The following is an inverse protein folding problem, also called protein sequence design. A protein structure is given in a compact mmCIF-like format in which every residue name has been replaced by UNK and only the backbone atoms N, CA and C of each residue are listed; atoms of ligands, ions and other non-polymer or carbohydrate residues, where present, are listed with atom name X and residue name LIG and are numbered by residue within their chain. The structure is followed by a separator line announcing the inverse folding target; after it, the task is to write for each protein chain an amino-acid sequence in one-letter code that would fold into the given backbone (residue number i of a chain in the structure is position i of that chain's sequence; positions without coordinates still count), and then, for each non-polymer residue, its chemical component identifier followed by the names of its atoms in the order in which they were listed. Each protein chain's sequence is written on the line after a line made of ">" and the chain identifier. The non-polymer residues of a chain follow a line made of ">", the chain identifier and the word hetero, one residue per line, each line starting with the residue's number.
data_IF_804236045366
#
_entry.id   IF_804236045366
#
_cell.length_a   1.000
_cell.length_b   1.000
_cell.length_c   1.000
_cell.angle_alpha   90.00
_cell.angle_beta   90.00
_cell.angle_gamma   90.00
#
_symmetry.space_group_name_H-M   'P 1'
#
loop_
_entity.id
_entity.type
_entity.pdbx_description
1 polymer ?
#
# COMPACT_ATOMS: atom_id res chain seq x y z
N UNK A 1 38.73 -15.44 -32.11
CA UNK A 1 38.91 -15.57 -31.06
C UNK A 1 36.63 -15.78 -30.51
N UNK A 2 36.69 -16.66 -30.09
CA UNK A 2 35.12 -16.40 -30.15
C UNK A 2 35.55 -16.42 -28.67
N UNK A 3 34.48 -15.23 -28.07
CA UNK A 3 34.43 -14.66 -26.24
C UNK A 3 32.90 -16.20 -26.30
N UNK A 4 33.86 -16.87 -25.19
CA UNK A 4 32.67 -17.79 -24.94
C UNK A 4 31.49 -17.49 -24.25
N UNK A 5 30.47 -16.76 -24.49
CA UNK A 5 28.95 -16.45 -24.10
C UNK A 5 28.98 -17.65 -22.86
N UNK A 6 28.87 -17.41 -21.61
CA UNK A 6 28.65 -18.32 -20.21
C UNK A 6 27.48 -18.44 -20.02
N UNK A 7 26.46 -19.23 -20.46
CA UNK A 7 25.33 -19.86 -19.90
C UNK A 7 24.92 -19.02 -18.57
N UNK A 8 23.75 -18.33 -18.47
CA UNK A 8 23.05 -18.10 -17.31
C UNK A 8 22.69 -19.55 -16.78
N UNK A 9 23.67 -19.96 -15.30
CA UNK A 9 23.53 -21.26 -15.12
C UNK A 9 23.07 -21.38 -13.34
N UNK A 10 21.79 -21.63 -13.24
CA UNK A 10 20.84 -21.59 -12.32
C UNK A 10 20.74 -20.25 -11.20
N UNK A 11 19.68 -20.59 -11.06
CA UNK A 11 18.66 -19.42 -9.99
C UNK A 11 19.68 -20.54 -8.57
N UNK A 12 20.08 -18.97 -7.89
CA UNK A 12 21.00 -19.14 -6.86
C UNK A 12 20.36 -19.90 -5.67
N UNK A 13 19.96 -20.99 -5.27
CA UNK A 13 19.14 -21.57 -4.17
C UNK A 13 19.29 -20.89 -3.16
N UNK A 14 20.45 -20.47 -2.70
CA UNK A 14 20.58 -20.28 -1.73
C UNK A 14 20.26 -18.52 -1.37
N UNK A 15 20.02 -17.82 -2.36
CA UNK A 15 19.31 -16.80 -2.89
C UNK A 15 18.04 -16.21 -2.47
N UNK A 16 16.96 -18.07 -2.73
CA UNK A 16 16.29 -18.16 -2.77
C UNK A 16 15.45 -18.24 -1.40
N UNK A 17 16.31 -19.23 -0.94
CA UNK A 17 16.18 -19.75 0.85
C UNK A 17 16.53 -17.87 1.61
N UNK A 18 17.69 -18.04 1.13
CA UNK A 18 17.74 -16.41 2.26
C UNK A 18 16.63 -15.25 1.66
N UNK A 19 16.50 -15.44 0.55
CA UNK A 19 15.16 -14.35 0.70
C UNK A 19 13.54 -14.80 1.34
N UNK A 20 13.47 -16.53 1.33
CA UNK A 20 12.36 -16.38 2.14
C UNK A 20 12.81 -16.19 3.74
N UNK A 21 13.84 -16.87 4.12
CA UNK A 21 14.10 -16.58 5.83
C UNK A 21 13.82 -14.67 6.04
N UNK A 22 14.25 -13.95 5.21
CA UNK A 22 14.05 -12.74 5.31
C UNK A 22 12.54 -12.47 5.58
N UNK A 23 12.00 -12.90 4.89
CA UNK A 23 10.87 -12.38 4.42
C UNK A 23 9.73 -12.85 5.82
N UNK A 24 9.83 -14.03 5.98
CA UNK A 24 9.61 -15.06 7.12
C UNK A 24 9.67 -13.87 8.49
N UNK A 25 10.71 -13.62 8.78
CA UNK A 25 11.57 -13.07 10.21
C UNK A 25 10.66 -11.39 10.24
N UNK A 26 10.84 -10.20 8.46
CA UNK A 26 10.42 -9.57 8.46
C UNK A 26 8.46 -9.39 8.44
N UNK A 27 8.12 -9.99 8.73
CA UNK A 27 6.48 -10.11 8.64
C UNK A 27 6.57 -10.70 10.31
N UNK A 28 6.94 -11.48 10.79
CA UNK A 28 7.05 -11.92 12.28
C UNK A 28 7.66 -10.66 12.98
N UNK A 29 8.13 -9.91 12.51
CA UNK A 29 9.14 -8.31 13.36
C UNK A 29 7.76 -7.59 13.22
N UNK A 30 7.50 -7.35 12.01
CA UNK A 30 6.14 -6.36 12.07
C UNK A 30 4.96 -6.84 13.01
N UNK A 31 4.62 -7.97 13.09
CA UNK A 31 3.76 -7.95 13.85
C UNK A 31 3.35 -7.94 15.31
N UNK A 32 5.10 -8.08 15.60
CA UNK A 32 5.15 -8.23 17.22
C UNK A 32 5.76 -6.39 17.59
N UNK A 33 6.33 -6.06 16.16
CA UNK A 33 6.46 -4.30 16.76
C UNK A 33 5.66 -3.80 16.85
N UNK A 34 4.65 -3.82 15.68
CA UNK A 34 3.51 -3.18 15.32
C UNK A 34 4.06 -1.60 14.18
N UNK A 35 5.45 -1.61 13.65
CA UNK A 35 6.19 -0.71 13.02
C UNK A 35 6.70 -1.19 12.16
N UNK A 36 7.63 -0.53 10.66
CA UNK A 36 8.57 -1.04 10.12
C UNK A 36 9.68 -1.71 11.03
N UNK A 37 10.46 -3.03 10.56
CA UNK A 37 11.65 -3.26 11.23
C UNK A 37 12.66 -2.23 10.83
N UNK A 38 13.68 -2.02 11.58
CA UNK A 38 15.14 -1.57 11.02
C UNK A 38 15.86 -2.88 10.69
N UNK A 39 16.94 -2.79 9.29
CA UNK A 39 17.87 -3.44 9.10
C UNK A 39 18.39 -4.45 10.39
N UNK A 40 19.20 -3.93 11.21
CA UNK A 40 19.40 -4.11 12.36
C UNK A 40 18.73 -5.48 13.25
N UNK A 41 17.45 -4.98 13.11
CA UNK A 41 16.45 -6.22 14.08
C UNK A 41 16.25 -6.97 13.01
N UNK A 42 16.10 -7.31 11.19
CA UNK A 42 16.39 -7.94 10.89
C UNK A 42 17.30 -9.22 10.93
N UNK A 43 18.92 -8.53 10.97
CA UNK A 43 19.63 -8.65 10.59
C UNK A 43 19.62 -9.72 11.94
N UNK A 44 19.67 -9.33 13.48
CA UNK A 44 19.41 -10.40 14.54
C UNK A 44 19.00 -11.43 14.65
N UNK A 45 17.48 -11.17 13.78
CA UNK A 45 16.73 -12.72 14.14
C UNK A 45 16.78 -13.32 12.78
N UNK A 46 17.42 -12.97 11.99
CA UNK A 46 17.96 -13.85 10.63
C UNK A 46 19.12 -14.63 10.69
N UNK A 47 20.07 -13.91 11.38
CA UNK A 47 21.50 -13.87 11.78
C UNK A 47 22.53 -13.97 10.12
N UNK A 48 22.10 -12.98 9.58
CA UNK A 48 21.88 -12.78 7.74
C UNK A 48 22.88 -11.74 8.11
N UNK A 49 24.54 -11.21 7.27
CA UNK A 49 24.88 -9.89 7.10
C UNK A 49 24.15 -8.33 6.26
N UNK A 50 24.04 -7.79 6.92
CA UNK A 50 22.93 -6.40 6.27
C UNK A 50 22.95 -5.98 5.19
N UNK A 51 24.54 -6.47 4.59
CA UNK A 51 24.39 -6.41 3.02
C UNK A 51 23.71 -7.14 2.28
N UNK A 52 23.42 -8.57 2.70
CA UNK A 52 22.28 -9.51 2.05
C UNK A 52 21.04 -9.03 2.53
N UNK A 53 20.72 -8.51 3.43
CA UNK A 53 19.00 -8.22 3.98
C UNK A 53 18.93 -6.98 3.03
N UNK A 54 19.57 -5.86 3.04
CA UNK A 54 19.42 -5.05 2.23
C UNK A 54 19.52 -5.11 0.72
N UNK A 55 19.90 -5.79 0.49
CA UNK A 55 19.65 -6.50 -1.51
C UNK A 55 18.13 -6.54 -1.21
N UNK A 56 17.51 -7.85 -0.43
CA UNK A 56 16.40 -8.48 -0.79
C UNK A 56 14.99 -7.87 -0.15
N UNK A 57 15.77 -7.03 1.32
CA UNK A 57 14.40 -5.61 1.20
C UNK A 57 14.05 -4.99 0.25
N UNK A 58 14.56 -4.76 -0.78
CA UNK A 58 14.74 -3.81 -1.73
C UNK A 58 13.99 -4.37 -2.65
N UNK A 59 13.78 -5.78 -2.86
CA UNK A 59 13.10 -6.82 -3.61
C UNK A 59 11.98 -7.49 -3.08
N UNK A 60 11.43 -7.23 -1.75
CA UNK A 60 10.46 -7.75 -1.18
C UNK A 60 9.21 -6.21 -1.39
N UNK A 61 8.68 -6.51 -2.54
CA UNK A 61 7.47 -5.57 -2.88
C UNK A 61 6.29 -5.74 -1.99
N UNK A 62 7.25 -5.03 -1.02
CA UNK A 62 6.10 -4.61 -0.13
C UNK A 62 5.13 -3.72 -1.03
N UNK A 63 3.79 -3.97 -1.44
CA UNK A 63 3.04 -2.88 -2.17
C UNK A 63 2.53 -2.13 -1.32
N UNK A 64 3.50 -0.63 -1.27
CA UNK A 64 3.95 0.43 -0.13
C UNK A 64 2.40 0.38 0.63
N UNK A 65 3.05 0.09 2.25
CA UNK A 65 2.04 0.61 3.32
C UNK A 65 1.51 2.14 2.81
N UNK A 66 0.68 2.11 1.96
CA UNK A 66 0.25 3.58 1.78
C UNK A 66 -0.44 4.22 2.76
N UNK A 67 -1.14 3.51 3.90
CA UNK A 67 -0.75 4.16 5.13
C UNK A 67 -0.44 3.46 6.54
N UNK A 68 -0.01 4.08 7.58
CA UNK A 68 0.87 3.75 8.86
C UNK A 68 -0.34 3.15 9.34
N UNK A 69 -1.77 3.08 9.23
CA UNK A 69 -2.84 2.98 10.30
C UNK A 69 -3.16 1.10 9.36
N UNK A 70 -2.26 0.86 7.86
CA UNK A 70 -2.44 -0.30 7.66
C UNK A 70 -1.94 -1.59 8.78
N UNK A 71 -0.86 -1.40 9.51
CA UNK A 71 -0.31 -2.27 10.44
C UNK A 71 -1.78 -2.44 11.91
N UNK A 72 -2.73 -1.49 12.44
CA UNK A 72 -3.62 -1.93 12.49
C UNK A 72 -4.90 -2.14 12.26
N UNK A 73 -5.03 -2.55 10.63
CA UNK A 73 -6.10 -2.94 9.84
C UNK A 73 -7.09 -3.84 10.77
N UNK A 74 -6.29 -4.66 11.77
CA UNK A 74 -6.77 -5.63 11.85
C UNK A 74 -7.50 -5.37 13.33
N UNK A 75 -7.06 -4.56 13.99
CA UNK A 75 -7.15 -3.90 15.69
C UNK A 75 -8.31 -3.01 14.60
N UNK A 76 -8.34 -2.38 14.16
CA UNK A 76 -9.58 -1.26 13.70
C UNK A 76 -10.82 -2.11 12.78
N UNK A 77 -10.68 -3.11 12.41
CA UNK A 77 -11.82 -3.79 11.52
C UNK A 77 -12.41 -4.89 12.76
N UNK A 78 -11.58 -5.43 13.79
CA UNK A 78 -12.10 -5.61 15.33
C UNK A 78 -12.89 -5.06 16.09
N UNK A 79 -12.46 -3.43 16.21
CA UNK A 79 -13.57 -2.71 16.68
C UNK A 79 -13.75 -2.27 15.88
N UNK A 80 -14.37 -2.32 14.99
CA UNK A 80 -15.70 -1.48 13.95
C UNK A 80 -16.64 -3.16 14.17
N UNK A 81 -16.37 -4.03 13.85
CA UNK A 81 -17.02 -5.60 14.41
C UNK A 81 -17.71 -5.49 15.34
N UNK A 82 -17.04 -5.22 16.46
CA UNK A 82 -17.27 -5.42 17.99
C UNK A 82 -18.50 -4.25 18.58
N UNK A 83 -18.12 -3.18 17.48
CA UNK A 83 -18.74 -1.87 18.11
C UNK A 83 -20.46 -1.82 17.13
N UNK A 84 -20.23 -2.58 16.01
CA UNK A 84 -21.59 -2.81 15.00
C UNK A 84 -22.46 -4.20 16.03
N UNK A 85 -22.05 -5.15 16.74
CA UNK A 85 -22.39 -5.97 17.48
C UNK A 85 -23.10 -5.81 18.63
N UNK A 86 -22.55 -3.99 19.01
CA UNK A 86 -23.18 -3.34 20.38
C UNK A 86 -24.38 -2.93 19.98
N UNK A 87 -24.68 -2.54 18.70
CA UNK A 87 -25.48 -1.63 17.94
C UNK A 87 -25.42 -0.43 17.86
N UNK A 88 -23.74 -0.35 17.75
CA UNK A 88 -23.74 1.57 16.64
C UNK A 88 -24.23 1.19 15.06
N UNK A 89 -24.75 1.93 14.75
CA UNK A 89 -25.72 1.93 13.49
C UNK A 89 -24.76 2.26 12.56
N UNK A 90 -23.22 3.44 13.21
CA UNK A 90 -22.54 4.17 12.41
C UNK A 90 -21.15 2.54 11.79
N UNK A 91 -21.10 1.83 12.86
CA UNK A 91 -19.83 0.87 13.22
C UNK A 91 -21.17 -0.28 11.92
N UNK A 92 -22.23 -0.64 11.71
CA UNK A 92 -22.09 -1.56 11.24
C UNK A 92 -22.51 -1.11 9.31
N UNK A 93 -22.73 0.18 9.45
CA UNK A 93 -22.84 0.69 7.99
C UNK A 93 -21.01 0.87 7.49
N UNK A 94 -20.12 0.91 8.09
CA UNK A 94 -18.94 1.19 7.98
C UNK A 94 -18.36 -0.44 7.64
N UNK A 95 -18.76 -1.57 8.41
CA UNK A 95 -18.53 -3.07 7.99
C UNK A 95 -19.29 -3.25 7.16
N UNK A 96 -20.47 -3.19 6.39
CA UNK A 96 -21.22 -3.11 5.08
C UNK A 96 -20.10 -3.10 4.03
N UNK A 97 -19.81 -1.53 4.29
CA UNK A 97 -19.46 -0.83 3.18
C UNK A 97 -17.45 -1.54 2.85
N UNK A 98 -16.68 -2.10 3.85
CA UNK A 98 -15.77 -2.94 4.07
C UNK A 98 -15.99 -4.16 3.80
N UNK A 99 -16.32 -5.13 4.18
CA UNK A 99 -16.86 -6.35 4.17
C UNK A 99 -17.83 -6.65 2.98
N UNK A 100 -18.96 -5.96 2.80
CA UNK A 100 -20.13 -6.76 1.92
C UNK A 100 -19.86 -5.72 0.45
N UNK A 101 -18.97 -4.63 0.71
CA UNK A 101 -18.81 -3.86 -0.62
C UNK A 101 -20.06 -3.10 -1.10
N UNK A 102 -20.85 -3.02 0.12
CA UNK A 102 -22.00 -2.00 -0.10
C UNK A 102 -21.48 -1.03 -0.70
N UNK A 103 -22.09 0.05 -1.14
CA UNK A 103 -22.17 1.81 -1.19
C UNK A 103 -23.51 2.06 -1.19
N UNK A 104 -23.76 3.19 -0.97
CA UNK A 104 -24.80 3.99 -0.92
C UNK A 104 -24.74 4.94 -2.53
N UNK A 105 -26.25 4.37 -2.93
CA UNK A 105 -26.33 4.99 -4.08
C UNK A 105 -26.27 6.85 -3.96
N UNK A 106 -25.67 7.23 -4.53
CA UNK A 106 -25.21 9.02 -4.60
C UNK A 106 -26.49 9.38 -5.98
N UNK A 107 -27.84 9.82 -6.01
CA UNK A 107 -28.10 10.70 -6.86
C UNK A 107 -27.68 11.94 -6.70
N UNK A 108 -26.73 12.48 -7.33
CA UNK A 108 -26.33 13.79 -7.56
C UNK A 108 -27.47 14.38 -8.83
N UNK A 109 -28.49 15.41 -8.37
CA UNK A 109 -29.40 16.26 -9.22
C UNK A 109 -28.35 17.45 -8.96
N UNK A 110 -28.19 17.86 -11.27
CA UNK A 110 -27.70 18.59 -10.89
C UNK A 110 -28.65 19.83 -11.69
N UNK A 111 -28.92 20.89 -10.45
CA UNK A 111 -30.02 22.36 -10.71
C UNK A 111 -28.96 23.31 -11.52
N UNK A 112 -28.16 23.31 -13.05
CA UNK A 112 -27.88 23.98 -13.44
C UNK A 112 -28.48 25.10 -14.15
N UNK A 113 -29.03 26.12 -14.17
CA UNK A 113 -29.06 27.18 -14.92
C UNK A 113 -27.62 27.45 -15.76
N UNK A 114 -28.47 27.27 -17.41
CA UNK A 114 -27.04 27.20 -18.17
C UNK A 114 -27.37 29.33 -18.71
N UNK A 115 -26.13 29.38 -17.69
CA UNK A 115 -26.20 30.86 -18.57
C UNK A 115 -25.10 30.78 -19.54
N UNK A 116 -25.96 31.00 -20.85
CA UNK A 116 -25.34 31.20 -22.04
C UNK A 116 -25.07 32.54 -21.99
N UNK A 117 -23.96 33.10 -22.18
CA UNK A 117 -23.58 34.42 -22.17
C UNK A 117 -22.28 34.84 -22.26
N UNK A 118 -21.20 33.82 -23.33
CA UNK A 118 -19.71 34.29 -23.35
C UNK A 118 -19.58 35.45 -24.29
N UNK A 119 -20.34 37.00 -23.71
CA UNK A 119 -19.58 38.15 -24.78
C UNK A 119 -17.74 37.85 -25.07
N UNK A 120 -17.60 38.04 -25.90
CA UNK A 120 -15.96 37.60 -26.96
C UNK A 120 -15.90 39.25 -26.15
N UNK A 121 -14.89 39.63 -25.11
CA UNK A 121 -13.97 40.92 -24.97
C UNK A 121 -13.10 41.18 -26.08
N UNK A 122 -12.83 41.49 -27.78
CA UNK A 122 -11.79 41.62 -28.47
C UNK A 122 -10.84 42.69 -28.02
N UNK A 123 -9.39 42.32 -28.38
CA UNK A 123 -8.77 43.75 -27.42
C UNK A 123 -8.71 44.54 -28.52
N UNK A 124 -8.77 45.73 -27.43
CA UNK A 124 -8.18 47.13 -28.52
C UNK A 124 -7.21 46.75 -29.65
N UNK A 125 -6.77 47.17 -30.87
CA UNK A 125 -6.11 47.82 -31.37
C UNK A 125 -5.81 49.11 -31.45
N UNK A 126 -4.93 49.50 -30.08
CA UNK A 126 -4.31 50.56 -29.93
C UNK A 126 -3.66 51.47 -31.21
N UNK A 127 -4.23 51.92 -31.90
CA UNK A 127 -3.31 52.98 -32.62
C UNK A 127 -2.60 54.09 -32.29
N UNK A 128 -1.11 53.80 -32.05
CA UNK A 128 -0.30 54.93 -32.67
C UNK A 128 1.45 54.39 -32.56
#
# INVERSE_FOLDING_TARGET
>A
MAKKELGKSGKNITYDLNHQIIRDSYVKLIKNLKRKPTIAEVSKDCNLSHNTIDKHIKELKFNPLKHPLRILSDDVILSIVNSAKKGSSASQKLWMQICEGWTEKQVIEHEGEIITGIEYITPNEDKN
#
